data_IF_130098924426
#
_entry.id   IF_130098924426
#
_cell.length_a   1.000
_cell.length_b   1.000
_cell.length_c   1.000
_cell.angle_alpha   90.00
_cell.angle_beta   90.00
_cell.angle_gamma   90.00
#
_symmetry.space_group_name_H-M   'P 1'
#
loop_
_entity.id
_entity.type
_entity.pdbx_description
1 polymer ?
#
# COMPACT_ATOMS: atom_id res chain seq x y z
N UNK A 1 17.83 33.15 -9.73
CA UNK A 1 17.83 32.18 -8.90
C UNK A 1 17.42 30.97 -9.55
N UNK A 2 18.71 30.32 -9.86
CA UNK A 2 18.10 28.54 -10.68
C UNK A 2 17.30 27.87 -9.95
N UNK A 3 16.18 27.39 -10.06
CA UNK A 3 15.54 26.60 -9.28
C UNK A 3 15.74 25.27 -9.29
N UNK A 4 16.98 24.62 -9.02
CA UNK A 4 17.48 23.39 -9.37
C UNK A 4 17.03 22.49 -9.12
N UNK A 5 15.49 21.69 -9.85
CA UNK A 5 15.35 20.81 -9.23
C UNK A 5 15.82 19.88 -8.48
N UNK A 6 15.43 19.24 -7.58
CA UNK A 6 16.45 17.94 -6.36
C UNK A 6 16.42 16.59 -7.71
N UNK A 7 17.07 16.08 -8.19
CA UNK A 7 17.53 14.93 -8.79
C UNK A 7 16.87 13.74 -8.13
N UNK A 8 15.84 13.06 -9.12
CA UNK A 8 15.31 11.39 -8.66
C UNK A 8 16.02 10.35 -8.55
N UNK A 9 15.95 10.30 -7.07
CA UNK A 9 16.96 9.05 -6.96
C UNK A 9 16.36 8.44 -5.22
N UNK A 10 16.79 7.42 -4.93
CA UNK A 10 15.93 6.70 -3.74
C UNK A 10 15.78 7.78 -2.70
N UNK A 11 16.66 8.72 -1.85
CA UNK A 11 16.33 10.19 -1.25
C UNK A 11 15.27 10.44 -1.23
N UNK A 12 14.86 10.77 -2.42
CA UNK A 12 14.00 11.70 -2.70
C UNK A 12 12.18 11.00 -3.08
N UNK A 13 12.63 9.95 -3.52
CA UNK A 13 11.74 8.84 -3.72
C UNK A 13 11.54 8.65 -1.98
N UNK A 14 12.39 8.72 -1.34
CA UNK A 14 11.71 7.68 0.17
C UNK A 14 11.44 8.89 1.26
N UNK A 15 12.03 10.14 0.52
CA UNK A 15 11.01 11.13 1.63
C UNK A 15 9.76 11.66 1.41
N UNK A 16 9.28 11.20 -0.09
CA UNK A 16 7.84 11.35 -0.80
C UNK A 16 7.01 10.44 0.06
N UNK A 17 7.89 9.21 -0.01
CA UNK A 17 6.94 8.04 0.30
C UNK A 17 6.79 8.00 1.72
N UNK A 18 7.64 8.28 2.76
CA UNK A 18 7.78 8.90 4.57
C UNK A 18 6.46 9.77 4.52
N UNK A 19 6.66 10.82 4.05
CA UNK A 19 5.83 11.98 4.29
C UNK A 19 4.57 11.44 4.25
N UNK A 20 4.15 10.80 2.73
CA UNK A 20 2.66 10.41 2.65
C UNK A 20 2.13 9.49 3.57
N UNK A 21 3.36 8.55 3.36
CA UNK A 21 3.08 7.28 4.87
C UNK A 21 2.28 8.23 5.97
N UNK A 22 3.21 9.06 6.62
CA UNK A 22 2.85 9.49 7.87
C UNK A 22 1.05 10.39 7.91
N UNK A 23 1.37 10.78 6.91
CA UNK A 23 -0.30 11.46 6.34
C UNK A 23 -1.67 10.49 6.96
N UNK A 24 -1.07 8.61 5.96
CA UNK A 24 -1.81 8.06 6.14
C UNK A 24 -1.74 7.20 7.37
N UNK A 25 -0.96 6.92 8.03
CA UNK A 25 -1.10 6.31 9.99
C UNK A 25 -1.52 7.77 10.62
N UNK A 26 -1.53 8.87 10.44
CA UNK A 26 -2.47 9.87 11.03
C UNK A 26 -4.10 9.61 11.11
N UNK A 27 -4.55 9.62 9.52
CA UNK A 27 -5.54 9.37 9.32
C UNK A 27 -6.25 7.72 9.91
N UNK A 28 -5.52 6.75 9.82
CA UNK A 28 -5.79 5.82 10.37
C UNK A 28 -5.54 4.95 11.97
N UNK A 29 -4.80 5.69 12.02
CA UNK A 29 -4.56 6.10 14.51
C UNK A 29 -6.25 6.66 14.36
N UNK A 30 -6.64 7.51 13.77
CA UNK A 30 -8.28 8.36 14.13
C UNK A 30 -9.05 6.55 14.24
N UNK A 31 -9.16 6.14 13.49
CA UNK A 31 -9.90 4.81 13.25
C UNK A 31 -9.27 3.59 13.64
N UNK A 32 -8.61 3.38 14.47
CA UNK A 32 -7.59 2.12 15.20
C UNK A 32 -6.84 1.41 14.52
N UNK A 33 -6.76 1.56 13.37
CA UNK A 33 -6.19 0.77 12.25
C UNK A 33 -4.68 1.10 11.97
N UNK A 34 -3.77 0.27 11.41
CA UNK A 34 -2.53 0.09 10.79
C UNK A 34 -2.29 0.25 9.46
N UNK A 35 -1.02 0.81 9.17
CA UNK A 35 -0.69 1.24 8.04
C UNK A 35 -0.82 -0.39 7.17
N UNK A 36 0.23 -1.81 7.92
CA UNK A 36 -0.17 -3.06 7.76
C UNK A 36 -1.75 -3.65 7.17
N UNK A 37 -2.37 -2.95 8.31
CA UNK A 37 -4.40 -3.50 8.10
C UNK A 37 -4.84 -2.62 6.75
N UNK A 38 -4.71 -1.59 6.82
CA UNK A 38 -5.01 -0.96 5.30
C UNK A 38 -4.69 -1.64 4.21
N UNK A 39 -3.03 -1.74 3.74
CA UNK A 39 -2.93 -2.56 2.88
C UNK A 39 -3.51 -4.02 2.18
N UNK A 40 -3.13 -4.75 3.87
CA UNK A 40 -3.95 -5.98 3.59
C UNK A 40 -5.63 -5.61 3.42
N UNK A 41 -6.12 -4.86 3.66
CA UNK A 41 -7.73 -4.74 3.64
C UNK A 41 -8.04 -4.24 2.04
N UNK A 42 -7.33 -3.28 1.47
CA UNK A 42 -7.03 -2.95 0.24
C UNK A 42 -7.46 -4.12 -0.64
N UNK A 43 -6.23 -4.79 -0.71
CA UNK A 43 -6.05 -6.16 -1.64
C UNK A 43 -7.49 -6.96 -1.12
N UNK A 44 -8.08 -7.53 -0.28
CA UNK A 44 -9.13 -7.94 0.12
C UNK A 44 -10.36 -7.17 -0.22
N UNK A 45 -10.77 -6.01 -0.13
CA UNK A 45 -11.70 -5.32 -0.66
C UNK A 45 -12.00 -4.73 -2.32
N UNK A 46 -10.28 -4.84 -2.68
CA UNK A 46 -10.51 -4.49 -4.44
C UNK A 46 -10.38 -6.03 -5.13
N UNK A 47 -10.36 -7.12 -4.61
CA UNK A 47 -10.83 -8.47 -5.57
C UNK A 47 -11.94 -8.31 -5.88
N UNK A 48 -12.22 -9.45 -7.04
CA UNK A 48 -13.34 -9.78 -7.94
C UNK A 48 -14.01 -10.54 -6.81
N UNK A 49 -13.67 -11.07 -5.86
CA UNK A 49 -14.19 -11.94 -4.72
C UNK A 49 -12.97 -12.92 -3.73
N UNK A 50 -13.81 -13.60 -2.30
CA UNK A 50 -13.08 -14.20 -1.61
C UNK A 50 -11.69 -14.81 -2.57
N UNK A 51 -10.22 -14.39 -1.46
CA UNK A 51 -9.29 -14.89 -1.62
C UNK A 51 -8.95 -15.46 -1.20
N UNK A 52 -8.36 -17.14 -1.63
CA UNK A 52 -7.66 -18.06 -1.05
C UNK A 52 -6.76 -17.23 0.07
N UNK A 53 -6.27 -17.56 1.39
CA UNK A 53 -5.40 -16.67 2.17
C UNK A 53 -4.09 -17.03 1.69
N UNK A 54 -3.51 -17.69 1.50
CA UNK A 54 -1.96 -18.11 0.73
C UNK A 54 -1.89 -16.89 -0.14
N UNK A 55 -2.74 -16.46 -0.97
CA UNK A 55 -3.13 -15.94 -1.99
C UNK A 55 -2.98 -14.64 -2.00
N UNK A 56 -3.58 -13.91 -0.73
CA UNK A 56 -3.87 -12.90 0.01
C UNK A 56 -2.16 -12.46 0.59
N UNK A 57 -2.10 -13.49 1.55
CA UNK A 57 -0.68 -13.26 1.68
C UNK A 57 0.49 -12.95 0.81
N UNK A 58 0.90 -13.76 -0.59
CA UNK A 58 1.38 -13.70 -1.32
C UNK A 58 1.49 -12.30 -2.23
N UNK A 59 0.40 -11.54 -2.36
CA UNK A 59 0.08 -10.50 -2.72
C UNK A 59 0.34 -9.34 -1.89
N UNK A 60 0.50 -9.24 -0.54
CA UNK A 60 0.21 -8.48 0.45
C UNK A 60 1.90 -8.43 0.92
N UNK A 61 2.46 -9.65 0.66
CA UNK A 61 4.33 -9.94 1.01
C UNK A 61 4.86 -9.02 -0.36
N UNK A 62 4.41 -9.45 -1.43
CA UNK A 62 4.93 -8.69 -2.90
C UNK A 62 4.87 -6.89 -2.79
N UNK A 63 3.95 -6.80 -2.75
CA UNK A 63 3.77 -5.19 -2.57
C UNK A 63 4.26 -4.73 -1.40
N UNK A 64 4.52 -4.88 0.10
CA UNK A 64 5.44 -4.35 1.38
C UNK A 64 7.00 -5.13 0.74
N UNK A 65 6.96 -6.19 0.21
CA UNK A 65 8.62 -6.82 0.02
C UNK A 65 8.50 -7.05 2.32
N UNK A 66 7.87 -7.39 2.63
CA UNK A 66 7.36 -8.00 4.07
C UNK A 66 7.27 -9.69 4.16
N UNK A 67 8.04 -10.10 5.50
CA UNK A 67 7.56 -11.46 6.11
C UNK A 67 6.40 -12.16 5.88
N UNK A 68 6.14 -12.42 5.18
CA UNK A 68 4.80 -13.70 5.61
C UNK A 68 4.19 -13.89 6.97
N UNK A 69 5.36 -14.37 7.58
CA UNK A 69 4.39 -14.77 9.06
C UNK A 69 3.68 -13.28 9.72
N UNK A 70 4.28 -11.73 9.40
CA UNK A 70 3.84 -10.73 9.50
C UNK A 70 2.43 -10.21 8.88
N UNK A 71 2.40 -10.74 7.46
CA UNK A 71 1.20 -10.38 6.98
C UNK A 71 0.15 -11.32 7.49
N UNK A 72 0.50 -12.71 7.77
CA UNK A 72 -0.45 -13.50 8.96
C UNK A 72 -0.69 -12.98 9.59
N UNK A 73 -0.43 -12.57 11.18
CA UNK A 73 -0.49 -11.98 12.01
C UNK A 73 -1.20 -10.88 11.61
N UNK A 74 -1.00 -9.94 10.33
CA UNK A 74 -2.22 -9.06 10.19
C UNK A 74 -3.35 -9.26 9.61
N UNK A 75 -3.58 -10.44 8.90
CA UNK A 75 -4.72 -11.25 8.64
C UNK A 75 -5.47 -11.34 9.89
N UNK A 76 -4.94 -12.40 10.90
CA UNK A 76 -5.45 -12.77 12.02
C UNK A 76 -6.15 -11.07 12.70
N UNK A 77 -5.09 -10.20 12.81
CA UNK A 77 -5.80 -9.37 13.35
C UNK A 77 -6.71 -8.52 13.20
N UNK A 78 -7.16 -8.59 11.59
CA UNK A 78 -8.56 -8.09 10.32
C UNK A 78 -9.46 -8.88 11.04
N UNK A 79 -9.47 -10.66 10.81
CA UNK A 79 -10.44 -11.21 11.56
C UNK A 79 -10.63 -11.36 13.08
N UNK A 80 -10.02 -11.05 14.03
CA UNK A 80 -10.34 -10.85 15.32
C UNK A 80 -11.07 -9.64 15.27
N UNK A 81 -10.89 -8.38 14.64
CA UNK A 81 -11.58 -7.12 14.54
C UNK A 81 -12.92 -6.92 13.93
N UNK A 82 -13.11 -8.36 12.89
CA UNK A 82 -14.50 -8.21 11.81
C UNK A 82 -14.44 -7.86 11.09
N UNK A 83 -13.25 -7.22 10.77
CA UNK A 83 -12.80 -6.53 9.66
C UNK A 83 -13.18 -7.98 7.76
N UNK A 84 -12.31 -8.20 8.31
CA UNK A 84 -12.33 -9.67 7.62
C UNK A 84 -13.16 -10.88 7.62
N UNK A 85 -13.75 -11.60 7.08
CA UNK A 85 -14.19 -12.97 7.49
C UNK A 85 -13.49 -14.03 6.50
N UNK A 86 -13.65 -14.99 6.94
CA UNK A 86 -12.94 -16.63 6.84
C UNK A 86 -14.29 -17.84 6.52
N UNK A 87 -13.83 -18.48 5.34
CA UNK A 87 -15.37 -19.35 5.21
C UNK A 87 -14.48 -20.70 4.80
N UNK A 88 -13.80 -21.18 5.15
CA UNK A 88 -12.64 -22.30 5.71
C UNK A 88 -11.48 -21.64 5.11
N UNK A 89 -10.19 -22.15 3.63
CA UNK A 89 -9.08 -21.27 3.54
C UNK A 89 -9.53 -19.65 2.86
N UNK A 90 -11.24 -19.31 2.57
CA UNK A 90 -11.00 -18.39 2.06
C UNK A 90 -11.48 -17.05 2.89
N UNK A 91 -10.45 -15.79 2.04
CA UNK A 91 -11.13 -14.89 3.11
C UNK A 91 -11.88 -13.55 2.04
N UNK A 92 -12.36 -13.15 2.92
CA UNK A 92 -12.82 -11.73 1.90
C UNK A 92 -13.49 -10.44 3.04
N UNK A 93 -13.78 -9.20 2.90
CA UNK A 93 -14.07 -8.64 3.72
C UNK A 93 -15.80 -8.63 4.22
N UNK A 94 -15.71 -8.02 5.23
CA UNK A 94 -16.58 -7.80 6.38
C UNK A 94 -17.52 -6.23 5.32
N UNK A 95 -18.64 -6.12 5.59
CA UNK A 95 -19.51 -4.99 5.68
C UNK A 95 -18.30 -3.80 6.66
N UNK A 96 -18.52 -4.23 7.89
CA UNK A 96 -17.65 -2.95 8.36
C UNK A 96 -16.27 -3.25 8.00
N UNK A 97 -15.49 -4.36 7.52
CA UNK A 97 -13.93 -3.62 6.60
C UNK A 97 -14.26 -2.76 5.21
N UNK A 98 -15.35 -3.10 4.58
CA UNK A 98 -15.63 -2.15 2.78
C UNK A 98 -15.64 -0.67 3.92
N UNK A 99 -16.63 -0.89 4.80
CA UNK A 99 -17.05 0.88 5.57
C UNK A 99 -15.52 1.34 5.84
N UNK A 100 -15.01 0.83 6.76
CA UNK A 100 -13.52 1.81 7.05
C UNK A 100 -12.47 1.88 5.95
N UNK A 101 -12.51 0.91 4.90
CA UNK A 101 -11.49 1.21 4.04
C UNK A 101 -11.88 2.45 3.02
N UNK A 102 -13.67 2.73 2.48
CA UNK A 102 -14.18 3.57 2.27
C UNK A 102 -14.44 4.98 3.17
N UNK A 103 -14.52 5.00 4.42
CA UNK A 103 -14.42 6.01 5.11
C UNK A 103 -12.34 6.76 5.11
N UNK A 104 -11.81 5.96 5.42
CA UNK A 104 -10.19 5.95 5.02
C UNK A 104 -9.80 6.61 3.49
N UNK A 105 -10.09 5.95 2.50
CA UNK A 105 -10.09 6.56 1.41
C UNK A 105 -10.70 7.99 1.09
N UNK A 106 -12.03 8.41 1.44
CA UNK A 106 -12.39 9.39 1.61
C UNK A 106 -11.92 10.23 2.15
N UNK A 107 -11.34 10.09 3.47
CA UNK A 107 -10.40 11.30 4.22
C UNK A 107 -8.84 11.51 4.15
N UNK A 108 -7.96 10.34 3.16
CA UNK A 108 -7.10 10.11 2.36
C UNK A 108 -6.63 11.30 1.17
N UNK A 109 -8.09 10.74 0.12
CA UNK A 109 -8.40 11.20 -0.74
C UNK A 109 -8.55 13.11 -0.81
N UNK A 110 -9.40 13.70 0.21
CA UNK A 110 -9.28 14.92 0.32
C UNK A 110 -8.20 15.67 0.44
N UNK A 111 -7.28 14.83 1.93
CA UNK A 111 -5.88 15.25 1.92
C UNK A 111 -5.04 15.13 0.48
N UNK A 112 -4.78 14.20 0.02
CA UNK A 112 -3.94 13.69 -1.33
C UNK A 112 -4.09 14.55 -2.28
N UNK A 113 -6.13 15.56 -2.50
CA UNK A 113 -6.22 16.34 -3.56
C UNK A 113 -5.47 17.56 -3.47
N UNK A 114 -5.68 17.98 -1.67
CA UNK A 114 -4.29 18.89 -1.46
C UNK A 114 -3.09 19.00 -1.26
N UNK A 115 -2.36 17.91 -1.69
CA UNK A 115 -0.94 17.52 -1.66
C UNK A 115 -0.69 18.06 -2.99
N UNK A 116 -1.56 16.96 -3.87
CA UNK A 116 -0.93 17.59 -5.22
C UNK A 116 -1.49 18.47 -5.89
N UNK A 117 -2.73 19.65 -5.51
CA UNK A 117 -3.22 20.71 -6.08
C UNK A 117 -1.90 21.46 -6.79
N UNK A 118 -2.02 22.18 -8.13
CA UNK A 118 -1.09 23.05 -8.60
C UNK A 118 0.01 22.74 -9.02
N UNK A 119 0.06 21.02 -9.08
CA UNK A 119 1.04 20.56 -9.76
C UNK A 119 0.74 20.02 -11.12
N UNK A 120 0.86 20.08 -12.39
CA UNK A 120 0.65 20.23 -13.53
C UNK A 120 0.30 18.67 -14.08
N UNK A 121 -0.61 18.22 -14.71
CA UNK A 121 -1.32 16.74 -14.93
C UNK A 121 0.06 16.15 -15.55
N UNK A 122 0.74 17.20 -16.68
CA UNK A 122 1.76 16.45 -17.37
C UNK A 122 3.11 16.12 -16.37
N UNK A 123 3.54 16.85 -15.75
CA UNK A 123 4.37 16.40 -14.45
C UNK A 123 3.90 15.40 -14.01
N UNK A 124 2.69 14.90 -13.56
CA UNK A 124 2.01 14.00 -12.35
C UNK A 124 2.05 12.44 -13.31
N UNK A 125 1.81 13.06 -14.36
CA UNK A 125 1.46 11.30 -15.30
C UNK A 125 3.22 11.09 -15.92
N UNK A 126 4.14 12.33 -16.23
CA UNK A 126 5.57 11.93 -16.25
C UNK A 126 6.72 11.24 -15.37
N UNK A 127 6.08 11.63 -13.97
CA UNK A 127 6.48 11.09 -12.80
C UNK A 127 6.03 9.83 -12.70
N UNK A 128 4.87 9.53 -12.93
CA UNK A 128 4.22 8.52 -12.85
C UNK A 128 4.68 6.72 -13.46
N UNK A 129 5.34 7.73 -14.67
CA UNK A 129 5.86 7.02 -16.14
C UNK A 129 7.41 6.56 -15.39
N UNK A 130 8.11 7.18 -14.76
CA UNK A 130 9.65 7.24 -14.37
C UNK A 130 9.03 6.23 -12.94
N UNK A 131 8.24 6.70 -11.92
CA UNK A 131 8.24 5.56 -10.73
C UNK A 131 7.91 4.20 -11.13
N UNK A 132 7.14 4.04 -12.25
CA UNK A 132 6.70 2.73 -12.66
C UNK A 132 7.89 2.13 -12.93
N UNK A 133 8.76 2.62 -13.82
CA UNK A 133 9.87 1.84 -14.50
C UNK A 133 10.76 1.59 -13.38
N UNK A 134 10.84 2.91 -12.22
CA UNK A 134 11.95 2.59 -11.32
C UNK A 134 11.38 0.95 -10.38
N UNK A 135 10.54 1.15 -10.41
CA UNK A 135 9.77 0.25 -9.07
C UNK A 135 10.45 -1.32 -9.94
N UNK A 136 9.48 -1.55 -11.57
CA UNK A 136 10.03 -2.66 -12.15
C UNK A 136 11.47 -2.86 -12.56
N UNK A 137 12.60 -2.26 -12.51
CA UNK A 137 13.88 -2.56 -12.23
C UNK A 137 14.69 -2.72 -11.12
N UNK A 138 13.96 -1.91 -9.94
CA UNK A 138 14.15 -2.84 -8.85
C UNK A 138 13.80 -4.32 -8.15
N UNK A 139 13.07 -4.52 -8.93
CA UNK A 139 11.85 -5.58 -8.52
C UNK A 139 12.98 -6.91 -9.37
N UNK A 140 12.88 -6.66 -10.49
CA UNK A 140 14.16 -7.44 -11.49
C UNK A 140 15.51 -7.34 -10.71
N UNK A 141 16.18 -6.42 -10.02
CA UNK A 141 17.54 -6.66 -9.32
C UNK A 141 17.27 -7.20 -7.85
N UNK A 142 16.44 -7.01 -7.39
CA UNK A 142 15.69 -7.77 -5.96
C UNK A 142 15.96 -9.54 -6.40
N UNK A 143 14.81 -9.86 -7.87
CA UNK A 143 15.13 -10.83 -7.88
C UNK A 143 16.76 -11.69 -8.20
N UNK A 144 17.35 -10.88 -8.70
CA UNK A 144 18.38 -11.49 -9.39
C UNK A 144 19.46 -11.16 -7.68
N UNK A 145 19.53 -10.65 -6.92
CA UNK A 145 20.00 -10.63 -5.49
C UNK A 145 19.64 -11.57 -4.68
N UNK A 146 18.11 -11.96 -5.17
CA UNK A 146 17.27 -13.23 -4.33
C UNK A 146 18.10 -14.42 -4.30
N UNK A 147 17.91 -14.71 -6.22
CA UNK A 147 18.92 -15.69 -6.72
C UNK A 147 20.35 -16.04 -6.50
N UNK A 148 21.38 -15.03 -6.48
CA UNK A 148 22.69 -15.25 -6.34
C UNK A 148 22.88 -15.60 -4.63
N UNK A 149 21.79 -15.34 -4.37
CA UNK A 149 21.89 -15.88 -2.32
C UNK A 149 21.40 -17.38 -1.87
N UNK A 150 21.60 -17.97 -3.00
CA UNK A 150 20.53 -19.38 -2.81
C UNK A 150 22.39 -20.24 -3.43
#
# INVERSE_FOLDING_TARGET
>A
MTDTAPPVGGRTIGLAHYAGRAVLERVLARHGATFQQQITLRAAVTADGPLERGALVEQVTGALKSEAADVHATVDGLLAAGLLAADGSLIRPTDAGRELFAVVGAETGEISARIYAGIPPEELAATGRVLARVTERAEAELAELTRAAR
#
